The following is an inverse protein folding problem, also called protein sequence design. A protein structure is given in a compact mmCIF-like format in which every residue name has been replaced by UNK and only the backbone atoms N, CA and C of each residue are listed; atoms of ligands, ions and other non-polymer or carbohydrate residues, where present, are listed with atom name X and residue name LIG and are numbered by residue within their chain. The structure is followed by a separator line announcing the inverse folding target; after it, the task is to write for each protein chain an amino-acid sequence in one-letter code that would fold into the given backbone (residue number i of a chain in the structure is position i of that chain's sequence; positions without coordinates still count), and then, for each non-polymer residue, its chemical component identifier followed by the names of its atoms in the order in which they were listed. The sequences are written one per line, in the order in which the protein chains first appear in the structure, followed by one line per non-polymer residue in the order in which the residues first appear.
data_IF_769425426182
#
_entry.id   IF_769425426182
#
_cell.length_a   1.000
_cell.length_b   1.000
_cell.length_c   1.000
_cell.angle_alpha   90.00
_cell.angle_beta   90.00
_cell.angle_gamma   90.00
#
_symmetry.space_group_name_H-M   'P 1'
#
loop_
_entity.id
_entity.type
_entity.pdbx_description
1 polymer ?
#
# COMPACT_ATOMS: atom_id res chain seq x y z
N UNK A 1 -2.03 -24.84 6.45
CA UNK A 1 -3.53 -23.97 6.16
C UNK A 1 -2.84 -22.68 5.37
N UNK A 2 -3.13 -22.63 3.94
CA UNK A 2 -2.12 -21.47 3.50
C UNK A 2 -2.93 -20.06 3.75
N UNK A 3 -2.94 -19.42 4.44
CA UNK A 3 -3.34 -18.47 4.46
C UNK A 3 -3.25 -17.68 3.19
N UNK A 4 -4.38 -17.91 2.35
CA UNK A 4 -4.33 -16.51 0.62
C UNK A 4 -4.12 -15.09 1.06
N UNK A 5 -3.22 -14.49 1.28
CA UNK A 5 -3.26 -13.30 1.56
C UNK A 5 -4.49 -12.35 0.34
N UNK A 6 -5.74 -12.89 1.32
CA UNK A 6 -6.87 -11.88 0.79
C UNK A 6 -6.91 -10.46 0.49
N UNK A 7 -7.66 -10.32 -1.04
CA UNK A 7 -7.85 -8.98 -1.19
C UNK A 7 -7.87 -7.79 -0.30
N UNK A 8 -9.19 -8.70 0.33
CA UNK A 8 -9.42 -7.32 1.82
C UNK A 8 -8.22 -6.96 2.44
N UNK A 9 -7.14 -8.55 3.02
CA UNK A 9 -6.57 -7.89 3.91
C UNK A 9 -5.12 -6.89 3.89
N UNK A 10 -5.14 -7.35 2.04
CA UNK A 10 -4.59 -6.42 1.25
C UNK A 10 -5.15 -4.88 1.66
N UNK A 11 -6.03 -4.64 0.94
CA UNK A 11 -6.35 -3.57 1.39
C UNK A 11 -6.74 -2.59 2.74
N UNK A 12 -6.81 -3.65 3.85
CA UNK A 12 -6.71 -3.19 5.05
C UNK A 12 -5.54 -2.69 5.57
N UNK A 13 -4.30 -3.44 4.99
CA UNK A 13 -2.90 -3.22 5.35
C UNK A 13 -2.60 -2.22 4.39
N UNK A 14 -2.87 -1.64 3.12
CA UNK A 14 -2.58 -0.59 2.53
C UNK A 14 -3.02 0.62 3.29
N UNK A 15 -4.24 0.59 3.78
CA UNK A 15 -5.10 1.57 4.48
C UNK A 15 -4.31 2.17 5.28
N UNK A 16 -4.27 0.79 6.26
CA UNK A 16 -3.35 0.81 7.28
C UNK A 16 -1.73 1.45 7.79
N UNK A 17 -0.87 1.46 6.52
CA UNK A 17 0.44 1.86 5.75
C UNK A 17 -0.03 3.02 6.14
N UNK A 18 -1.12 3.63 5.23
CA UNK A 18 -1.45 5.16 5.16
C UNK A 18 -1.98 6.25 5.89
N UNK A 19 -1.99 5.62 7.26
CA UNK A 19 -2.54 6.07 8.30
C UNK A 19 -1.55 7.16 8.98
N UNK A 20 -2.14 8.51 9.04
CA UNK A 20 -1.07 9.37 9.81
C UNK A 20 -0.56 10.82 8.35
N UNK A 21 -0.71 9.84 7.59
CA UNK A 21 -0.87 10.91 6.09
C UNK A 21 -1.92 11.77 5.77
N UNK A 22 -3.07 10.84 6.03
CA UNK A 22 -4.63 11.66 6.13
C UNK A 22 -5.33 11.02 6.99
N UNK A 23 -6.46 11.78 7.32
CA UNK A 23 -7.37 11.30 8.51
C UNK A 23 -8.15 9.74 7.92
N UNK A 24 -9.41 9.46 9.07
CA UNK A 24 -9.52 8.08 9.03
C UNK A 24 -10.38 8.00 7.58
N UNK A 25 -11.25 9.36 7.63
CA UNK A 25 -12.57 9.48 6.72
C UNK A 25 -12.03 9.93 5.19
N UNK A 26 -10.70 10.52 5.32
CA UNK A 26 -10.48 10.32 3.82
C UNK A 26 -9.47 9.29 3.41
N UNK A 27 -9.44 8.78 4.00
CA UNK A 27 -8.46 7.10 4.03
C UNK A 27 -9.90 6.24 3.29
N UNK A 28 -11.06 6.79 3.88
CA UNK A 28 -12.30 5.78 3.90
C UNK A 28 -13.31 5.95 2.18
N UNK A 29 -13.07 7.45 1.85
CA UNK A 29 -13.76 8.37 0.76
C UNK A 29 -12.48 7.96 -0.56
N UNK A 30 -10.80 7.79 0.26
CA UNK A 30 -10.12 7.49 -1.26
C UNK A 30 -10.40 6.46 -2.20
N UNK A 31 -10.06 6.92 -3.55
CA UNK A 31 -10.52 5.87 -4.43
C UNK A 31 -9.61 5.07 -4.83
N UNK A 32 -9.85 3.67 -5.18
CA UNK A 32 -8.78 2.63 -5.16
C UNK A 32 -7.62 2.87 -6.34
N UNK A 33 -8.33 3.75 -7.26
CA UNK A 33 -7.76 3.95 -8.54
C UNK A 33 -7.16 4.94 -8.79
N UNK A 34 -6.98 5.73 -7.60
CA UNK A 34 -6.30 7.26 -7.79
C UNK A 34 -4.73 7.05 -7.46
N UNK A 35 -3.54 8.39 -7.98
CA UNK A 35 -2.52 7.77 -7.34
C UNK A 35 -2.69 8.55 -5.96
N UNK A 36 -1.78 7.75 -5.24
CA UNK A 36 -1.65 7.83 -3.73
C UNK A 36 -1.11 9.10 -3.26
N UNK A 37 0.17 9.50 -4.33
CA UNK A 37 0.92 10.68 -4.08
C UNK A 37 0.52 11.98 -4.38
N UNK A 38 -0.35 12.36 -5.17
CA UNK A 38 -1.02 13.45 -5.62
C UNK A 38 -2.27 13.54 -4.60
N UNK A 39 -2.84 12.27 -4.46
CA UNK A 39 -4.08 12.30 -3.31
C UNK A 39 -4.06 13.00 -2.36
N UNK A 40 -2.76 12.10 -1.55
CA UNK A 40 -2.68 12.31 0.24
C UNK A 40 -1.70 13.90 0.03
N UNK A 41 -0.73 14.02 -0.33
CA UNK A 41 0.28 15.01 -0.75
C UNK A 41 1.57 14.52 -0.14
N UNK A 42 1.63 13.53 -0.69
CA UNK A 42 3.02 12.48 -0.08
C UNK A 42 3.96 13.45 -0.82
N UNK A 43 5.16 13.60 -0.01
CA UNK A 43 6.34 14.12 -0.43
C UNK A 43 7.30 12.78 -0.57
N UNK A 44 8.32 12.62 -1.70
CA UNK A 44 9.31 11.66 -1.41
C UNK A 44 9.50 10.31 0.06
N UNK A 45 9.68 11.37 0.74
CA UNK A 45 10.13 10.74 2.37
C UNK A 45 8.58 10.28 2.89
N UNK A 46 7.49 10.78 2.63
CA UNK A 46 6.24 9.86 3.37
C UNK A 46 5.92 9.14 2.54
N UNK A 47 6.38 8.85 1.19
CA UNK A 47 6.00 7.71 -0.05
C UNK A 47 7.25 6.64 0.70
N UNK A 48 8.15 7.40 1.14
CA UNK A 48 9.09 6.00 1.35
C UNK A 48 8.70 5.86 3.11
N UNK A 49 8.27 6.33 3.54
CA UNK A 49 7.69 5.83 5.05
C UNK A 49 6.44 4.54 4.76
N UNK A 50 5.89 5.10 3.53
CA UNK A 50 4.71 4.90 3.30
C UNK A 50 5.24 2.81 3.11
N UNK A 51 6.11 2.55 1.86
CA UNK A 51 6.65 1.66 1.44
C UNK A 51 7.42 0.93 2.29
N UNK A 52 8.07 1.66 3.67
CA UNK A 52 8.65 1.02 4.49
C UNK A 52 7.75 0.17 5.53
N UNK A 53 6.96 0.65 5.58
CA UNK A 53 5.99 0.26 6.20
C UNK A 53 4.84 -1.05 5.81
N UNK A 54 4.65 -1.24 4.41
CA UNK A 54 4.16 -1.83 3.99
C UNK A 54 5.38 -3.47 3.77
N UNK A 55 6.49 -2.71 3.37
CA UNK A 55 7.56 -3.95 3.40
C UNK A 55 7.85 -4.57 5.41
N UNK A 56 7.93 -3.99 6.20
CA UNK A 56 7.80 -4.17 7.30
C UNK A 56 6.55 -5.20 7.91
N UNK A 57 5.09 -4.43 7.33
CA UNK A 57 3.68 -5.70 8.05
C UNK A 57 3.95 -6.97 6.91
N UNK A 58 4.11 -6.55 6.16
CA UNK A 58 4.28 -7.79 5.11
C UNK A 58 5.89 -9.27 4.65
N UNK A 59 6.90 -8.42 5.47
CA UNK A 59 7.43 -9.29 5.61
C UNK A 59 8.52 -8.85 4.17
N UNK A 60 8.38 -8.25 3.63
CA UNK A 60 8.83 -8.30 2.08
C UNK A 60 9.41 -7.09 1.62
N UNK A 61 10.63 -7.91 1.18
CA UNK A 61 11.40 -6.77 0.52
C UNK A 61 10.78 -5.90 -0.41
N UNK A 62 10.75 -4.39 -0.46
CA UNK A 62 10.43 -3.41 -1.40
C UNK A 62 11.39 -2.57 -2.03
N UNK A 63 11.64 -2.88 -3.11
CA UNK A 63 13.10 -1.78 -4.01
C UNK A 63 12.05 -1.05 -4.80
N UNK A 64 13.11 -0.49 -5.13
CA UNK A 64 12.67 1.30 -6.31
C UNK A 64 12.28 0.75 -7.51
N UNK A 65 12.69 -0.41 -7.84
CA UNK A 65 11.90 -0.86 -9.26
C UNK A 65 10.55 -1.59 -8.89
N UNK A 66 9.81 -1.37 -7.64
CA UNK A 66 8.61 -1.78 -7.38
C UNK A 66 7.36 -0.95 -7.21
N UNK A 67 7.84 0.24 -7.22
CA UNK A 67 7.49 1.66 -6.19
C UNK A 67 6.59 1.90 -7.21
N UNK A 68 6.77 1.90 -8.97
CA UNK A 68 5.45 2.50 -10.13
C UNK A 68 3.85 1.37 -9.61
N UNK A 69 4.56 -0.06 -9.29
CA UNK A 69 3.58 -0.85 -8.36
C UNK A 69 2.59 -0.41 -7.55
N UNK A 70 2.85 0.02 -6.46
CA UNK A 70 2.47 1.12 -5.47
C UNK A 70 1.81 2.80 -5.41
N UNK A 71 1.56 2.76 -7.02
CA UNK A 71 1.29 4.40 -7.11
C UNK A 71 -0.12 4.09 -6.62
N UNK A 72 -1.17 3.26 -6.70
CA UNK A 72 -2.51 3.84 -6.17
C UNK A 72 -2.34 2.02 -5.04
N UNK A 73 -4.21 2.56 -3.96
CA UNK A 73 -4.28 1.19 -3.44
C UNK A 73 -4.69 -0.42 -4.26
N UNK A 74 -5.67 0.15 -5.55
CA UNK A 74 -5.44 -0.72 -6.30
C UNK A 74 -4.30 -1.50 -6.82
N UNK A 75 -3.08 -0.82 -7.14
CA UNK A 75 -2.36 -1.66 -7.85
C UNK A 75 -1.61 -2.19 -6.65
N UNK A 76 -1.05 -1.33 -5.48
CA UNK A 76 -0.60 -1.75 -4.47
C UNK A 76 -1.47 -3.19 -3.78
N UNK A 77 -2.28 -3.47 -3.88
CA UNK A 77 -3.09 -5.05 -3.40
C UNK A 77 -3.17 -5.90 -4.55
N UNK A 78 -3.13 -5.25 -5.72
CA UNK A 78 -2.84 -5.85 -6.95
C UNK A 78 -1.07 -7.16 -6.77
N UNK A 79 -0.32 -5.82 -6.35
CA UNK A 79 1.35 -6.29 -5.63
C UNK A 79 1.69 -7.05 -4.52
N UNK A 80 0.46 -7.01 -3.82
CA UNK A 80 0.52 -7.85 -2.63
C UNK A 80 0.05 -9.36 -2.73
N UNK A 81 -0.97 -9.30 -3.33
CA UNK A 81 -1.98 -10.39 -4.15
C UNK A 81 -0.98 -11.56 -4.73
N UNK A 82 -0.74 -10.55 -5.78
CA UNK A 82 0.25 -11.55 -6.91
C UNK A 82 1.36 -11.90 -6.61
N UNK A 83 2.01 -11.68 -5.50
CA UNK A 83 3.88 -11.90 -5.34
C UNK A 83 2.96 -13.58 -4.67
N UNK A 84 2.97 -14.42 -4.67
CA UNK A 84 2.73 -15.86 -3.61
C UNK A 84 4.03 -16.46 -3.77
N UNK A 85 4.85 -15.63 -2.46
CA UNK A 85 6.10 -16.51 -1.92
C UNK A 85 6.71 -16.21 -2.57
N UNK A 86 8.02 -15.71 -1.87
CA UNK A 86 9.69 -16.15 -2.38
C UNK A 86 9.94 -17.17 -0.68
#
# INVERSE_FOLDING_TARGET
MADAFSRLAADELVRSALRGFATADELAELSDNVPLRPALDLDSLDFLTFVERLSEATGRRIDEADYPRLNSIASTIEFLVADRHG
#
